data_IF_666375188452
#
_entry.id   IF_666375188452
#
_cell.length_a   1.000
_cell.length_b   1.000
_cell.length_c   1.000
_cell.angle_alpha   90.00
_cell.angle_beta   90.00
_cell.angle_gamma   90.00
#
_symmetry.space_group_name_H-M   'P 1'
#
loop_
_entity.id
_entity.type
_entity.pdbx_description
1 polymer ?
#
# COMPACT_ATOMS: atom_id res chain seq x y z
N UNK A 1 24.79 -13.98 40.23
CA UNK A 1 24.61 -15.47 39.44
C UNK A 1 24.46 -14.85 38.31
N UNK A 2 25.86 -14.82 37.62
CA UNK A 2 26.74 -14.15 36.53
C UNK A 2 26.47 -15.52 35.75
N UNK A 3 26.05 -15.24 34.62
CA UNK A 3 26.73 -16.10 33.39
C UNK A 3 26.48 -15.49 32.18
N UNK A 4 27.29 -15.80 31.22
CA UNK A 4 27.62 -15.15 30.03
C UNK A 4 27.09 -16.14 28.96
N UNK A 5 26.80 -15.66 27.81
CA UNK A 5 25.78 -16.38 26.73
C UNK A 5 26.65 -15.76 25.36
N UNK A 6 27.35 -16.70 24.81
CA UNK A 6 27.93 -16.32 23.53
C UNK A 6 27.48 -16.50 22.36
N UNK A 7 26.49 -15.90 21.25
CA UNK A 7 26.31 -15.66 20.04
C UNK A 7 26.67 -15.45 19.23
N UNK A 8 26.69 -15.80 18.17
CA UNK A 8 26.65 -15.29 16.71
C UNK A 8 25.62 -13.60 16.61
N UNK A 9 26.19 -13.49 15.56
CA UNK A 9 25.68 -11.83 15.17
C UNK A 9 24.42 -12.32 14.68
N UNK A 10 23.07 -11.19 14.74
CA UNK A 10 21.53 -11.34 14.31
C UNK A 10 21.92 -11.62 12.83
N UNK A 11 20.78 -12.93 12.46
CA UNK A 11 21.18 -13.33 10.89
C UNK A 11 19.83 -13.43 10.61
N UNK A 12 19.39 -13.92 8.80
CA UNK A 12 17.73 -13.91 8.69
C UNK A 12 17.79 -15.63 9.03
N UNK A 13 18.15 -16.24 8.97
CA UNK A 13 18.41 -17.53 8.89
C UNK A 13 17.56 -18.50 10.18
N UNK A 14 16.22 -18.53 9.71
CA UNK A 14 15.34 -18.98 10.92
C UNK A 14 15.41 -20.31 11.57
N UNK A 15 16.07 -21.20 11.01
CA UNK A 15 16.86 -22.44 11.06
C UNK A 15 18.18 -22.86 11.82
N UNK A 16 18.96 -21.54 12.08
CA UNK A 16 20.13 -21.89 12.11
C UNK A 16 20.59 -21.09 13.47
N UNK A 17 20.78 -21.31 14.39
CA UNK A 17 21.79 -20.61 15.73
C UNK A 17 22.72 -21.08 16.33
N UNK A 18 23.60 -20.47 16.96
CA UNK A 18 25.08 -21.06 17.12
C UNK A 18 25.26 -20.28 18.57
N UNK A 19 25.26 -20.58 19.44
CA UNK A 19 25.82 -19.87 20.58
C UNK A 19 26.39 -21.31 22.01
N UNK A 20 26.86 -20.27 22.74
CA UNK A 20 27.68 -21.10 23.97
C UNK A 20 27.11 -20.55 25.56
N UNK A 21 26.81 -20.88 26.30
CA UNK A 21 26.64 -20.62 27.68
C UNK A 21 28.02 -20.94 28.45
N UNK A 22 28.17 -20.16 29.11
CA UNK A 22 29.09 -20.18 29.96
C UNK A 22 28.68 -19.71 31.92
N UNK A 23 28.74 -20.93 32.80
CA UNK A 23 28.02 -20.86 33.81
C UNK A 23 29.61 -20.41 34.26
N UNK A 24 29.86 -19.34 35.68
CA UNK A 24 31.11 -19.73 36.15
C UNK A 24 31.17 -20.51 37.41
N UNK A 25 30.37 -21.41 37.64
CA UNK A 25 30.10 -22.11 38.38
C UNK A 25 30.91 -23.68 37.86
N UNK A 26 30.67 -23.71 36.62
CA UNK A 26 30.88 -24.81 35.75
C UNK A 26 31.49 -24.92 34.61
N UNK A 27 32.67 -25.92 34.95
CA UNK A 27 34.20 -25.29 33.91
C UNK A 27 33.38 -26.09 32.34
N UNK A 28 32.54 -26.44 32.47
CA UNK A 28 31.91 -26.84 31.55
C UNK A 28 30.98 -25.83 30.08
N UNK A 29 31.27 -25.89 29.13
CA UNK A 29 30.64 -24.98 27.75
C UNK A 29 28.99 -25.78 26.94
N UNK A 30 28.60 -25.26 27.69
CA UNK A 30 26.86 -26.23 26.74
C UNK A 30 27.14 -25.50 25.40
N UNK A 31 26.99 -25.85 24.65
CA UNK A 31 26.57 -25.26 22.53
C UNK A 31 24.53 -24.95 23.10
N UNK A 32 24.40 -23.97 22.66
CA UNK A 32 23.08 -23.64 22.49
C UNK A 32 22.57 -23.69 20.22
N UNK A 33 21.78 -24.16 20.60
CA UNK A 33 21.66 -24.66 19.20
C UNK A 33 19.69 -24.07 18.83
N UNK A 34 19.34 -24.04 18.04
CA UNK A 34 18.00 -23.86 17.87
C UNK A 34 17.06 -24.26 18.41
N UNK A 35 17.00 -25.62 18.79
CA UNK A 35 16.03 -25.86 19.79
C UNK A 35 15.52 -25.34 21.08
N UNK A 36 17.39 -24.69 21.38
CA UNK A 36 16.90 -23.70 22.49
C UNK A 36 16.71 -22.61 22.43
N UNK A 37 16.44 -22.18 21.47
CA UNK A 37 15.46 -20.84 20.79
C UNK A 37 14.53 -20.91 20.56
N UNK A 38 13.71 -19.91 21.69
CA UNK A 38 12.37 -19.16 21.61
C UNK A 38 11.94 -18.08 20.76
N UNK A 39 11.98 -18.14 19.32
CA UNK A 39 11.32 -16.70 18.51
C UNK A 39 10.13 -16.07 18.42
N UNK A 40 10.88 -15.29 18.50
CA UNK A 40 9.70 -13.94 18.58
C UNK A 40 8.39 -14.09 17.86
N UNK A 41 7.60 -14.16 18.18
CA UNK A 41 5.78 -14.53 17.72
C UNK A 41 5.41 -16.01 17.67
N UNK A 42 6.03 -16.81 18.10
CA UNK A 42 5.79 -18.13 19.04
C UNK A 42 5.20 -18.15 19.94
N UNK A 43 3.73 -19.22 20.18
CA UNK A 43 3.29 -19.30 20.89
C UNK A 43 3.58 -20.69 21.95
N UNK A 44 3.78 -20.12 22.79
CA UNK A 44 3.93 -21.09 24.09
C UNK A 44 2.97 -21.90 24.08
N UNK A 45 3.16 -23.51 24.31
CA UNK A 45 2.26 -24.17 24.70
C UNK A 45 2.31 -25.55 25.35
N UNK A 46 1.34 -26.11 25.87
CA UNK A 46 1.70 -27.08 26.66
C UNK A 46 2.42 -27.21 27.56
N UNK A 47 2.54 -25.89 28.09
CA UNK A 47 3.33 -25.53 29.57
C UNK A 47 3.38 -23.97 30.38
N UNK A 48 2.85 -24.31 31.20
CA UNK A 48 2.53 -23.01 32.32
C UNK A 48 3.59 -21.59 32.31
N UNK A 49 4.87 -22.08 32.34
CA UNK A 49 5.69 -20.82 32.06
C UNK A 49 7.14 -21.60 31.75
N UNK A 50 8.33 -20.34 31.57
CA UNK A 50 9.73 -21.15 31.21
C UNK A 50 10.61 -19.88 31.50
N UNK A 51 11.96 -20.02 32.21
CA UNK A 51 12.46 -18.97 32.26
C UNK A 51 13.38 -19.38 31.21
N UNK A 52 13.97 -17.83 30.80
CA UNK A 52 14.58 -17.57 29.64
C UNK A 52 15.23 -16.55 29.60
N UNK A 53 16.72 -16.57 28.96
CA UNK A 53 17.55 -15.15 28.55
C UNK A 53 16.67 -14.59 27.04
N UNK A 54 16.72 -13.38 27.55
CA UNK A 54 16.75 -12.54 26.00
C UNK A 54 18.24 -12.20 25.10
N UNK A 55 18.15 -12.93 24.00
CA UNK A 55 19.34 -12.78 23.49
C UNK A 55 19.13 -11.84 22.15
N UNK A 56 17.98 -11.78 21.94
CA UNK A 56 17.78 -10.71 20.43
C UNK A 56 16.56 -10.00 20.88
N UNK A 57 16.92 -8.26 20.33
CA UNK A 57 15.45 -7.53 21.03
C UNK A 57 14.79 -6.85 19.61
N UNK A 58 13.77 -6.01 19.49
CA UNK A 58 13.61 -5.34 18.39
C UNK A 58 13.70 -6.18 16.89
N UNK A 59 14.76 -4.95 16.14
CA UNK A 59 15.07 -5.25 14.42
C UNK A 59 16.23 -6.58 14.63
N UNK A 60 16.56 -6.79 15.55
CA UNK A 60 17.76 -7.90 16.00
C UNK A 60 16.72 -9.42 15.89
N UNK A 61 16.07 -9.57 16.34
CA UNK A 61 15.08 -10.62 16.18
C UNK A 61 14.61 -11.19 14.56
N UNK A 62 15.23 -12.32 14.68
CA UNK A 62 15.00 -13.57 13.15
C UNK A 62 13.70 -13.48 12.48
N UNK A 63 12.82 -12.85 13.10
CA UNK A 63 11.10 -12.84 12.48
C UNK A 63 11.55 -11.07 11.63
N UNK A 64 12.29 -10.30 12.41
CA UNK A 64 11.99 -8.75 12.12
C UNK A 64 13.26 -8.79 11.16
N UNK A 65 14.35 -9.90 10.84
CA UNK A 65 15.54 -9.95 9.70
C UNK A 65 15.07 -10.70 8.67
N UNK A 66 13.63 -11.26 8.95
CA UNK A 66 13.25 -11.87 7.72
C UNK A 66 11.67 -10.76 6.86
N UNK A 67 11.34 -9.84 7.73
CA UNK A 67 10.14 -9.13 7.20
C UNK A 67 11.11 -7.79 6.40
N UNK A 68 10.37 -7.96 5.49
CA UNK A 68 10.72 -6.32 4.47
C UNK A 68 10.16 -5.57 5.01
N UNK A 69 10.84 -4.29 5.35
CA UNK A 69 10.15 -2.47 5.30
C UNK A 69 8.91 -2.50 4.79
N UNK A 70 7.88 -1.91 5.43
CA UNK A 70 7.05 -1.51 4.81
C UNK A 70 7.36 -0.25 3.66
N UNK A 71 6.97 -0.86 2.33
CA UNK A 71 6.92 0.18 1.15
C UNK A 71 5.69 0.52 1.21
N UNK A 72 5.64 1.63 0.69
CA UNK A 72 4.63 3.15 -0.42
C UNK A 72 4.18 1.55 -1.29
N UNK A 73 3.07 1.63 -1.27
CA UNK A 73 2.05 1.40 -2.48
C UNK A 73 1.38 2.11 -3.18
N UNK A 74 1.18 2.18 -4.50
CA UNK A 74 0.52 2.86 -5.21
C UNK A 74 0.05 2.12 -6.39
N UNK A 75 -1.30 2.64 -6.78
CA UNK A 75 -1.98 2.10 -7.79
C UNK A 75 -1.79 2.36 -9.05
N UNK A 76 -1.79 1.63 -10.50
CA UNK A 76 -1.65 1.55 -11.85
C UNK A 76 -2.93 2.57 -11.94
N UNK A 77 -3.64 2.60 -11.35
CA UNK A 77 -5.04 4.41 -11.63
C UNK A 77 -3.93 5.03 -11.93
N UNK A 78 -3.17 5.35 -10.01
CA UNK A 78 -3.25 6.66 -9.89
C UNK A 78 -1.58 6.67 -10.84
N UNK A 79 -0.70 5.78 -11.22
CA UNK A 79 0.08 6.34 -12.29
C UNK A 79 -0.05 6.49 -13.20
N UNK A 80 -1.29 6.24 -13.79
CA UNK A 80 -1.67 6.68 -15.23
C UNK A 80 -2.83 8.02 -15.05
N UNK A 81 -3.36 8.29 -13.84
CA UNK A 81 -3.94 9.27 -13.60
C UNK A 81 -2.93 10.54 -13.62
N UNK A 82 -1.63 10.69 -12.49
CA UNK A 82 -0.44 11.27 -12.50
C UNK A 82 0.16 11.67 -14.07
N UNK A 83 0.49 10.56 -14.94
CA UNK A 83 0.73 10.69 -16.26
C UNK A 83 -0.10 11.72 -16.71
N UNK A 84 -1.31 11.33 -17.10
CA UNK A 84 -2.09 12.18 -17.69
C UNK A 84 -2.23 13.95 -17.20
N UNK A 85 -2.30 14.17 -15.95
CA UNK A 85 -1.95 15.12 -15.37
C UNK A 85 -0.66 15.52 -16.05
N UNK A 86 0.34 15.09 -15.93
CA UNK A 86 1.92 15.53 -16.67
C UNK A 86 1.70 16.22 -18.05
N UNK A 87 0.77 15.28 -18.59
CA UNK A 87 0.58 15.37 -20.54
C UNK A 87 -0.77 16.64 -20.46
N UNK A 88 -1.36 16.57 -19.48
CA UNK A 88 -2.32 18.14 -19.53
C UNK A 88 -1.21 18.80 -18.95
N UNK A 89 -0.81 19.70 -18.52
CA UNK A 89 0.36 20.11 -18.19
C UNK A 89 0.72 20.76 -19.34
N UNK A 90 1.59 19.88 -19.98
CA UNK A 90 2.76 19.84 -21.03
C UNK A 90 1.88 20.97 -21.90
N UNK A 91 0.48 20.40 -22.34
CA UNK A 91 -0.26 20.90 -23.40
C UNK A 91 -0.56 22.00 -22.86
N UNK A 92 -0.88 22.44 -21.69
CA UNK A 92 -1.30 23.71 -21.10
C UNK A 92 -0.27 24.60 -21.12
N UNK A 93 1.04 24.61 -21.30
CA UNK A 93 2.25 25.21 -21.58
C UNK A 93 2.46 25.44 -23.02
N UNK A 94 2.10 24.81 -23.17
CA UNK A 94 2.60 25.28 -25.24
C UNK A 94 1.14 26.12 -25.80
N UNK A 95 0.37 25.74 -25.54
CA UNK A 95 -1.23 26.67 -25.46
C UNK A 95 -1.07 27.99 -24.89
N UNK A 96 -0.68 28.32 -23.49
CA UNK A 96 -0.38 29.47 -22.73
C UNK A 96 1.06 29.87 -23.78
N UNK A 97 1.90 29.43 -24.11
CA UNK A 97 3.30 29.91 -25.04
C UNK A 97 2.32 30.60 -26.40
N UNK A 98 1.66 29.49 -27.05
CA UNK A 98 0.94 29.98 -28.55
C UNK A 98 0.28 31.05 -28.03
N UNK A 99 -0.66 31.66 -27.39
CA UNK A 99 -1.36 32.72 -27.10
C UNK A 99 -0.76 33.39 -26.75
N UNK A 100 0.04 33.13 -25.99
CA UNK A 100 1.54 34.64 -25.42
C UNK A 100 2.03 35.29 -26.63
N UNK A 101 2.51 34.42 -27.39
CA UNK A 101 2.72 35.13 -28.86
C UNK A 101 2.42 35.49 -29.98
N UNK A 102 0.99 35.03 -30.13
CA UNK A 102 -0.25 35.43 -31.09
C UNK A 102 -0.79 36.62 -30.11
N UNK A 103 -0.89 36.71 -28.98
CA UNK A 103 -1.42 38.04 -28.57
C UNK A 103 0.16 39.09 -28.82
N UNK A 104 0.91 39.20 -28.61
CA UNK A 104 2.06 39.77 -28.46
C UNK A 104 2.23 40.32 -29.80
N UNK A 105 2.16 39.53 -31.25
CA UNK A 105 2.42 39.59 -32.65
C UNK A 105 0.88 40.62 -32.43
N UNK A 106 -0.09 40.27 -32.34
CA UNK A 106 -1.65 41.20 -32.75
C UNK A 106 -0.79 42.45 -31.85
N UNK A 107 -0.66 42.44 -31.08
CA UNK A 107 -0.66 44.15 -29.91
C UNK A 107 0.35 44.82 -30.67
N UNK A 108 1.57 44.48 -31.30
CA UNK A 108 2.49 44.77 -32.54
C UNK A 108 1.84 45.41 -33.89
N UNK A 109 1.04 44.44 -34.18
CA UNK A 109 0.49 44.22 -35.84
C UNK A 109 -0.84 45.49 -35.47
N UNK A 110 -1.46 45.66 -34.89
CA UNK A 110 -2.55 46.71 -34.41
C UNK A 110 -1.64 48.00 -34.31
N UNK A 111 -0.88 48.19 -33.61
CA UNK A 111 -0.07 49.30 -33.12
C UNK A 111 0.47 49.74 -34.44
N UNK A 112 0.95 49.00 -35.44
CA UNK A 112 1.19 49.85 -36.98
C UNK A 112 0.28 49.87 -37.69
N UNK A 113 -1.00 49.22 -37.43
CA UNK A 113 -1.81 49.69 -38.37
C UNK A 113 -2.79 51.04 -37.82
N UNK A 114 -3.18 50.99 -36.85
CA UNK A 114 -3.42 52.37 -36.25
C UNK A 114 -2.44 53.41 -35.73
N UNK A 115 -2.36 54.25 -36.70
CA UNK A 115 -1.62 55.56 -36.11
C UNK A 115 -2.06 56.32 -34.81
N UNK A 116 -1.75 55.52 -33.59
CA UNK A 116 -1.63 56.33 -32.47
C UNK A 116 -1.78 57.31 -31.69
N UNK A 117 -1.16 58.44 -33.31
CA UNK A 117 -1.11 59.86 -33.00
C UNK A 117 -2.37 60.40 -33.59
N UNK A 118 -3.80 59.81 -33.24
CA UNK A 118 -4.93 60.19 -33.84
C UNK A 118 -5.94 60.00 -33.17
N UNK A 119 -5.44 59.31 -31.90
CA UNK A 119 -6.87 59.14 -30.64
C UNK A 119 -7.06 59.75 -29.79
N UNK A 120 -6.09 61.00 -29.57
CA UNK A 120 -6.26 61.69 -28.03
C UNK A 120 -7.45 62.36 -27.96
N UNK A 121 -8.62 62.56 -28.87
CA UNK A 121 -10.16 62.72 -28.83
C UNK A 121 -10.88 61.86 -28.15
N UNK A 122 -11.00 60.67 -28.55
CA UNK A 122 -11.69 59.33 -27.98
C UNK A 122 -11.27 58.86 -26.43
N UNK A 123 -10.04 59.33 -26.12
CA UNK A 123 -9.11 59.23 -25.00
C UNK A 123 -9.99 58.79 -23.25
N UNK A 124 -11.54 59.59 -23.29
CA UNK A 124 -12.25 59.74 -22.06
C UNK A 124 -13.23 58.49 -22.16
N UNK A 125 -13.76 57.56 -23.41
CA UNK A 125 -14.73 56.86 -23.00
C UNK A 125 -14.55 55.33 -23.00
N UNK A 126 -13.43 55.03 -23.47
CA UNK A 126 -12.59 53.52 -23.35
C UNK A 126 -11.31 53.49 -22.09
N UNK A 127 -12.42 54.23 -20.85
CA UNK A 127 -11.21 53.74 -19.48
C UNK A 127 -11.11 52.85 -19.12
N UNK A 128 -11.76 51.21 -19.56
CA UNK A 128 -11.66 50.21 -18.50
C UNK A 128 -10.79 49.07 -18.69
N UNK A 129 -9.75 49.31 -20.07
CA UNK A 129 -8.71 48.47 -19.97
C UNK A 129 -7.45 49.34 -19.73
N UNK A 130 -7.37 50.16 -19.10
CA UNK A 130 -5.36 50.55 -19.24
C UNK A 130 -4.63 49.95 -18.19
N UNK A 131 -4.07 48.75 -19.26
CA UNK A 131 -2.53 47.91 -19.11
C UNK A 131 -1.59 48.95 -18.05
N UNK A 132 -0.85 48.51 -16.76
CA UNK A 132 -0.62 49.25 -16.12
C UNK A 132 0.98 49.98 -16.37
N UNK A 133 1.31 49.01 -17.26
CA UNK A 133 3.06 49.50 -17.52
C UNK A 133 3.02 50.29 -19.02
N UNK A 134 3.14 51.37 -19.17
CA UNK A 134 3.15 52.61 -20.16
C UNK A 134 4.39 53.22 -19.78
N UNK A 135 5.35 52.70 -19.49
CA UNK A 135 6.65 53.64 -19.89
C UNK A 135 8.33 52.72 -19.97
N UNK A 136 8.61 53.07 -21.37
CA UNK A 136 9.69 52.32 -21.42
C UNK A 136 9.38 51.16 -22.53
N UNK A 137 10.13 51.39 -23.97
CA UNK A 137 10.32 51.10 -24.91
C UNK A 137 11.10 49.47 -25.21
N UNK A 138 12.41 49.17 -24.83
CA UNK A 138 13.10 48.83 -24.54
C UNK A 138 13.08 47.46 -23.94
N UNK A 139 13.22 47.73 -22.61
CA UNK A 139 13.26 46.53 -21.81
C UNK A 139 11.76 45.77 -21.12
N UNK A 140 10.59 47.00 -21.45
CA UNK A 140 8.72 46.32 -21.40
C UNK A 140 8.65 45.44 -22.55
N UNK A 141 9.54 44.60 -23.55
CA UNK A 141 8.93 43.65 -24.50
C UNK A 141 9.24 42.29 -23.84
N UNK A 142 10.51 41.99 -23.02
CA UNK A 142 10.27 40.56 -22.56
C UNK A 142 9.47 40.39 -21.14
N UNK A 143 9.41 41.41 -20.90
CA UNK A 143 8.73 41.24 -19.75
C UNK A 143 7.25 41.37 -20.02
N UNK A 144 6.55 42.08 -20.72
CA UNK A 144 5.38 41.96 -21.67
C UNK A 144 4.90 40.74 -21.79
N UNK A 145 5.82 40.00 -23.06
CA UNK A 145 5.77 38.93 -23.20
C UNK A 145 5.86 37.25 -21.94
N UNK A 146 6.06 37.69 -21.09
CA UNK A 146 6.24 36.86 -19.59
C UNK A 146 4.90 37.36 -19.07
N UNK A 147 4.73 38.49 -18.91
CA UNK A 147 3.27 38.74 -18.46
C UNK A 147 2.19 37.99 -19.35
N UNK A 148 1.99 38.05 -20.57
CA UNK A 148 1.08 37.79 -21.31
C UNK A 148 0.85 36.25 -21.19
N UNK A 149 1.83 35.42 -21.15
CA UNK A 149 2.44 34.60 -20.97
C UNK A 149 1.67 33.61 -19.77
N UNK A 150 2.37 34.14 -18.59
CA UNK A 150 1.74 34.13 -17.24
C UNK A 150 0.30 34.32 -17.13
N UNK A 151 -0.35 35.16 -17.61
CA UNK A 151 -1.75 35.51 -18.02
C UNK A 151 -2.44 34.22 -18.66
N UNK A 152 -2.23 33.91 -19.51
CA UNK A 152 -2.56 32.76 -20.06
C UNK A 152 -2.45 31.27 -19.52
N UNK A 153 -1.40 31.30 -18.79
CA UNK A 153 -1.36 30.08 -17.95
C UNK A 153 -2.38 29.99 -16.78
N UNK A 154 -2.51 31.05 -16.41
CA UNK A 154 -3.52 31.66 -15.40
C UNK A 154 -5.22 31.18 -16.06
N UNK A 155 -5.29 31.81 -16.70
CA UNK A 155 -6.55 31.54 -18.09
C UNK A 155 -6.54 30.06 -17.97
N UNK A 156 -5.60 29.10 -18.27
CA UNK A 156 -5.80 27.67 -18.42
C UNK A 156 -5.38 26.93 -16.96
N UNK A 157 -5.60 27.35 -15.95
CA UNK A 157 -5.64 26.41 -14.79
C UNK A 157 -6.58 26.07 -14.31
N UNK A 158 -7.66 25.63 -14.72
CA UNK A 158 -9.06 24.82 -15.07
C UNK A 158 -8.42 23.70 -16.37
N UNK A 159 -7.83 23.58 -16.72
CA UNK A 159 -7.68 22.62 -17.70
C UNK A 159 -6.93 21.29 -16.94
N UNK A 160 -5.96 21.56 -15.73
CA UNK A 160 -5.79 20.77 -14.37
C UNK A 160 -6.65 20.98 -13.63
N UNK A 161 -7.74 19.57 -13.84
CA UNK A 161 -8.77 19.21 -12.75
C UNK A 161 -8.14 18.83 -11.29
N UNK A 162 -8.28 20.06 -10.39
CA UNK A 162 -7.27 19.59 -9.04
C UNK A 162 -8.92 18.98 -8.60
N UNK A 163 -9.93 19.26 -9.00
CA UNK A 163 -11.08 18.81 -8.29
C UNK A 163 -11.27 17.19 -8.85
N UNK A 164 -10.31 16.82 -9.71
CA UNK A 164 -10.70 15.43 -10.11
C UNK A 164 -9.49 14.73 -9.18
N UNK A 165 -8.55 14.97 -8.94
CA UNK A 165 -7.82 14.50 -8.28
C UNK A 165 -8.74 14.30 -6.44
N UNK A 166 -8.89 15.15 -6.16
CA UNK A 166 -9.80 14.75 -4.46
C UNK A 166 -10.93 14.31 -5.04
N UNK A 167 -12.12 14.16 -5.87
CA UNK A 167 -12.92 13.14 -5.99
C UNK A 167 -12.15 11.92 -6.25
N UNK A 168 -11.29 11.71 -7.02
CA UNK A 168 -11.03 9.81 -7.12
C UNK A 168 -10.22 9.46 -5.79
N UNK A 169 -10.00 10.48 -5.10
CA UNK A 169 -9.31 10.05 -3.11
C UNK A 169 -10.48 9.66 -2.45
N UNK A 170 -12.02 10.54 -2.45
CA UNK A 170 -13.38 10.73 -1.77
C UNK A 170 -13.93 8.86 -2.55
N UNK A 171 -13.68 9.26 -4.11
CA UNK A 171 -14.16 7.75 -4.17
C UNK A 171 -13.76 6.17 -3.46
N UNK A 172 -12.25 6.60 -3.46
CA UNK A 172 -11.70 5.49 -3.10
C UNK A 172 -11.78 5.41 -1.20
N UNK A 173 -11.71 6.23 -0.79
CA UNK A 173 -12.18 6.46 1.00
C UNK A 173 -13.80 5.67 0.78
N UNK A 174 -15.34 5.91 0.47
CA UNK A 174 -15.91 5.53 0.67
C UNK A 174 -16.26 4.43 0.17
N UNK A 175 -15.41 3.94 -1.25
CA UNK A 175 -15.41 2.08 -1.33
C UNK A 175 -14.63 1.69 -0.45
N UNK A 176 -13.67 2.25 0.41
CA UNK A 176 -13.10 1.24 1.32
C UNK A 176 -14.40 1.35 2.46
N UNK A 177 -14.71 1.62 2.94
CA UNK A 177 -16.18 2.21 4.01
C UNK A 177 -16.65 1.11 3.39
N UNK A 178 -17.97 0.79 2.46
CA UNK A 178 -18.60 0.30 1.76
C UNK A 178 -18.27 -1.43 1.72
N UNK A 179 -17.29 -1.49 1.25
CA UNK A 179 -16.48 -2.83 1.65
C UNK A 179 -16.41 -3.27 2.90
N UNK A 180 -16.30 -2.68 4.05
CA UNK A 180 -16.42 -3.24 5.22
C UNK A 180 -17.73 -3.13 5.85
N UNK A 181 -18.91 -2.20 5.19
CA UNK A 181 -19.98 -2.70 5.50
C UNK A 181 -20.88 -4.32 4.99
N UNK A 182 -19.96 -4.74 3.96
CA UNK A 182 -20.70 -5.86 3.28
C UNK A 182 -20.47 -7.41 4.33
N UNK A 183 -22.01 -7.72 4.73
CA UNK A 183 -22.58 -8.66 5.36
C UNK A 183 -21.71 -9.94 5.07
N UNK A 184 -21.61 -10.56 3.57
CA UNK A 184 -21.08 -11.42 3.26
C UNK A 184 -19.74 -11.83 3.59
N UNK A 185 -18.63 -10.59 3.86
CA UNK A 185 -17.53 -10.97 4.52
C UNK A 185 -17.50 -10.92 5.72
N UNK A 186 -18.70 -10.88 6.47
CA UNK A 186 -18.59 -10.87 8.01
C UNK A 186 -18.39 -12.18 8.47
N UNK A 187 -17.23 -12.83 8.94
CA UNK A 187 -17.00 -13.76 9.92
C UNK A 187 -17.84 -13.86 11.53
N UNK A 188 -17.92 -14.70 11.43
CA UNK A 188 -19.31 -14.79 12.73
C UNK A 188 -18.54 -15.27 13.53
N UNK A 189 -17.54 -16.63 13.83
CA UNK A 189 -16.73 -17.52 14.56
C UNK A 189 -16.14 -16.68 15.38
N UNK A 190 -15.36 -15.73 14.65
CA UNK A 190 -14.41 -15.11 15.01
C UNK A 190 -15.18 -13.12 15.58
N UNK A 191 -16.15 -12.89 15.10
CA UNK A 191 -17.02 -11.82 15.18
C UNK A 191 -16.22 -10.35 14.60
N UNK A 192 -15.75 -10.76 13.24
CA UNK A 192 -15.03 -9.95 12.64
C UNK A 192 -15.05 -9.50 10.97
N UNK A 193 -15.32 -8.46 11.10
CA UNK A 193 -15.84 -7.71 9.65
C UNK A 193 -14.27 -7.44 8.97
N UNK A 194 -14.33 -7.59 7.70
CA UNK A 194 -14.05 -7.13 6.66
C UNK A 194 -13.35 -5.82 6.37
N UNK A 195 -12.23 -5.40 6.94
CA UNK A 195 -11.12 -3.89 7.08
C UNK A 195 -10.02 -4.07 6.08
N UNK A 196 -10.60 -2.74 5.40
CA UNK A 196 -9.92 -2.77 4.30
C UNK A 196 -8.77 -1.61 5.62
N UNK A 197 -7.19 -1.75 5.24
CA UNK A 197 -6.20 -1.00 6.22
C UNK A 197 -5.64 -0.32 5.29
N UNK A 198 -5.69 0.04 3.61
CA UNK A 198 -5.16 0.90 2.77
C UNK A 198 -6.43 0.94 1.71
N UNK A 199 -6.97 2.44 1.51
CA UNK A 199 -7.87 2.75 0.89
C UNK A 199 -7.31 3.01 -0.62
N UNK A 200 -6.41 3.23 -0.78
CA UNK A 200 -5.35 3.90 -2.04
C UNK A 200 -5.07 2.58 -2.97
N UNK A 201 -5.77 1.36 -2.98
CA UNK A 201 -5.66 0.03 -3.25
C UNK A 201 -6.64 -0.39 -3.72
N UNK A 202 -7.84 0.07 -3.48
CA UNK A 202 -9.15 -0.91 -3.77
C UNK A 202 -9.72 -1.16 -5.10
N UNK A 203 -9.03 -0.81 -5.82
CA UNK A 203 -9.45 -0.64 -7.47
C UNK A 203 -8.29 -1.76 -8.19
N UNK A 204 -7.22 -2.13 -7.47
CA UNK A 204 -6.17 -3.09 -7.97
C UNK A 204 -6.92 -4.68 -7.52
N UNK A 205 -7.52 -4.47 -6.69
CA UNK A 205 -8.85 -6.12 -6.22
C UNK A 205 -9.33 -6.45 -7.83
N UNK A 206 -9.85 -5.43 -8.70
CA UNK A 206 -10.18 -5.74 -9.59
C UNK A 206 -9.01 -6.24 -10.68
N UNK A 207 -8.31 -5.98 -10.37
CA UNK A 207 -6.56 -5.96 -11.27
C UNK A 207 -5.74 -7.43 -10.97
N UNK A 208 -6.61 -8.47 -10.49
CA UNK A 208 -5.30 -9.49 -9.66
C UNK A 208 -5.41 -10.67 -10.87
N UNK A 209 -4.09 -11.03 -11.06
CA UNK A 209 -4.02 -12.04 -11.58
C UNK A 209 -3.83 -13.18 -11.17
N UNK A 210 -2.92 -13.32 -10.24
CA UNK A 210 -2.36 -14.37 -9.68
C UNK A 210 -2.64 -14.67 -8.52
N UNK A 211 -2.91 -15.10 -7.62
CA UNK A 211 -3.65 -15.16 -6.38
C UNK A 211 -2.28 -16.31 -5.36
N UNK A 212 -1.24 -15.89 -4.55
CA UNK A 212 -0.39 -16.49 -4.05
C UNK A 212 -1.07 -16.73 -2.37
N UNK A 213 -1.10 -18.19 -2.41
CA UNK A 213 -2.65 -18.58 -1.25
C UNK A 213 -1.37 -19.46 -0.07
N UNK A 214 -1.30 -19.08 0.72
CA UNK A 214 -0.41 -19.77 1.92
C UNK A 214 -1.61 -21.35 2.35
N UNK A 215 -0.68 -22.25 2.41
CA UNK A 215 -1.65 -23.74 2.87
C UNK A 215 -2.33 -23.48 4.31
N UNK A 216 -1.32 -23.31 5.39
CA UNK A 216 -1.33 -23.61 6.68
C UNK A 216 -2.14 -22.14 7.28
N UNK A 217 -3.23 -22.38 7.81
CA UNK A 217 -3.88 -20.48 8.22
C UNK A 217 -4.68 -20.14 7.24
N UNK A 218 -4.59 -20.60 5.99
CA UNK A 218 -5.41 -20.09 4.64
C UNK A 218 -6.39 -20.84 4.54
N UNK A 219 -5.56 -21.89 3.49
CA UNK A 219 -6.38 -22.89 3.07
C UNK A 219 -7.25 -24.23 4.28
N UNK A 220 -6.33 -24.61 5.35
CA UNK A 220 -6.70 -25.47 5.79
C UNK A 220 -6.52 -24.66 7.34
N UNK A 221 -8.06 -25.08 8.11
CA UNK A 221 -7.94 -24.56 9.61
C UNK A 221 -7.16 -25.95 10.16
N UNK A 222 -6.31 -25.17 11.36
CA UNK A 222 -5.75 -26.06 12.27
C UNK A 222 -6.58 -27.10 13.09
N UNK A 223 -7.08 -27.73 12.41
CA UNK A 223 -8.04 -29.19 13.14
C UNK A 223 -7.97 -29.97 12.57
N UNK A 224 -6.95 -31.04 13.02
CA UNK A 224 -6.90 -32.56 12.65
C UNK A 224 -7.99 -33.51 12.81
N UNK A 225 -8.88 -33.94 11.99
CA UNK A 225 -9.71 -34.92 12.36
C UNK A 225 -9.34 -35.97 11.75
N UNK A 226 -9.19 -37.37 11.93
CA UNK A 226 -9.27 -38.55 12.20
C UNK A 226 -10.55 -39.16 11.39
N UNK A 227 -10.08 -39.17 9.79
CA UNK A 227 -11.40 -40.28 8.65
C UNK A 227 -11.54 -41.48 9.14
N UNK A 228 -10.39 -41.98 8.24
CA UNK A 228 -10.42 -42.92 7.82
C UNK A 228 -8.24 -43.95 8.02
N UNK A 229 -8.82 -45.12 8.31
CA UNK A 229 -7.17 -45.66 8.32
C UNK A 229 -7.65 -47.03 7.29
N UNK A 230 -6.75 -47.72 7.15
CA UNK A 230 -6.67 -48.78 6.47
C UNK A 230 -5.74 -50.01 7.23
N UNK A 231 -6.36 -51.31 7.78
CA UNK A 231 -6.06 -52.41 8.77
C UNK A 231 -5.35 -53.50 7.52
N UNK A 232 -4.53 -54.03 7.17
CA UNK A 232 -4.26 -55.07 6.37
C UNK A 232 -5.14 -55.04 4.90
N UNK A 233 -5.87 -56.01 4.63
CA UNK A 233 -7.03 -55.66 3.28
C UNK A 233 -8.01 -54.89 3.62
N UNK A 234 -8.49 -54.42 4.90
CA UNK A 234 -9.92 -53.99 5.52
C UNK A 234 -9.50 -52.05 5.59
N UNK A 235 -10.81 -51.33 5.23
CA UNK A 235 -10.79 -50.26 4.72
C UNK A 235 -12.12 -49.60 5.90
N UNK A 236 -11.64 -48.71 6.91
CA UNK A 236 -12.26 -48.72 8.41
C UNK A 236 -12.76 -46.72 7.81
N UNK A 237 -14.06 -46.70 8.28
CA UNK A 237 -14.31 -45.44 7.66
C UNK A 237 -15.38 -44.92 6.85
N UNK A 238 -16.72 -43.63 6.91
CA UNK A 238 -17.35 -43.68 6.26
C UNK A 238 -17.02 -42.47 5.11
N UNK A 239 -17.47 -42.43 3.87
CA UNK A 239 -17.06 -41.28 2.79
C UNK A 239 -17.49 -39.81 2.94
N UNK A 240 -18.00 -39.43 4.13
CA UNK A 240 -18.99 -38.26 3.97
C UNK A 240 -17.90 -37.16 4.64
N UNK A 241 -17.67 -36.74 3.95
CA UNK A 241 -17.35 -34.87 3.95
C UNK A 241 -17.54 -34.30 5.37
N UNK A 242 -16.82 -33.67 6.06
CA UNK A 242 -17.23 -33.75 7.67
C UNK A 242 -18.16 -32.31 7.64
N UNK A 243 -18.76 -31.76 6.54
CA UNK A 243 -20.01 -30.71 6.47
C UNK A 243 -21.23 -31.62 6.88
N UNK A 244 -21.41 -32.22 6.37
CA UNK A 244 -23.11 -33.22 6.44
C UNK A 244 -22.99 -34.26 7.59
N UNK A 245 -23.69 -33.92 8.95
CA UNK A 245 -23.92 -34.48 9.96
C UNK A 245 -22.69 -34.53 10.99
N UNK A 246 -22.92 -33.90 12.11
CA UNK A 246 -22.64 -34.44 13.23
C UNK A 246 -23.82 -35.33 13.61
N UNK A 247 -22.95 -36.72 13.56
CA UNK A 247 -23.70 -38.36 14.11
C UNK A 247 -23.55 -38.04 15.87
N UNK A 248 -24.69 -37.83 16.39
CA UNK A 248 -24.39 -38.30 18.17
C UNK A 248 -23.96 -39.78 17.81
N UNK A 249 -22.85 -40.01 18.49
CA UNK A 249 -22.50 -40.89 18.92
C UNK A 249 -21.50 -41.94 17.58
N UNK A 250 -20.40 -41.63 17.23
CA UNK A 250 -19.52 -43.14 16.89
C UNK A 250 -19.17 -43.58 17.70
N UNK A 251 -20.23 -44.80 18.47
CA UNK A 251 -19.88 -45.52 18.68
C UNK A 251 -18.71 -46.59 18.01
N UNK A 252 -17.58 -46.61 18.04
CA UNK A 252 -16.60 -47.60 17.63
C UNK A 252 -16.52 -49.38 18.28
N UNK A 253 -18.12 -49.41 18.18
CA UNK A 253 -18.04 -50.96 18.48
C UNK A 253 -18.01 -52.01 17.15
N UNK A 254 -16.57 -52.04 16.83
CA UNK A 254 -16.51 -52.78 15.39
C UNK A 254 -16.33 -54.24 16.37
N UNK A 255 -17.61 -55.30 16.10
CA UNK A 255 -17.84 -56.71 17.29
C UNK A 255 -16.59 -57.65 16.27
N UNK A 256 -15.40 -57.24 15.36
CA UNK A 256 -14.57 -57.96 14.76
C UNK A 256 -12.91 -57.57 15.30
N UNK A 257 -13.05 -56.81 16.12
CA UNK A 257 -11.62 -56.35 16.87
C UNK A 257 -11.60 -56.90 18.63
N UNK A 258 -12.78 -57.77 18.40
CA UNK A 258 -12.58 -58.61 19.75
C UNK A 258 -12.39 -60.23 19.66
N UNK A 259 -12.26 -60.64 18.83
CA UNK A 259 -11.28 -61.70 18.70
C UNK A 259 -10.10 -61.98 19.12
#
# INVERSE_FOLDING_TARGET
>A
MDGEILCEKPNNAIYKFEGTVRVPFRFDQSPLSVDNLLLRGSSLRNTEYVYGAVVFTGHDTKVMRNSASSKYKFSDLEKQTNNAIAIVLVVQVIFSLIAGILGYVWIVFTSNSVDVCQMNGLQNQIQGYRFPFQHDPCHVSFVYMVLLFGTWVLIFTNLVPISLMVSLELVKFFQAIFMGYDMNMFDEEQQMQMRAQASNLNEQLGQVEYVFSDKTGTLTCNIMEFKKFSAGTTKYGTGIRADEKQEDNVNFFDPKLQQ
#
